data_IF_092585094283
#
_entry.id   IF_092585094283
#
_cell.length_a   1.000
_cell.length_b   1.000
_cell.length_c   1.000
_cell.angle_alpha   90.00
_cell.angle_beta   90.00
_cell.angle_gamma   90.00
#
_symmetry.space_group_name_H-M   'P 1'
#
loop_
_entity.id
_entity.type
_entity.pdbx_description
1 polymer ?
#
# COMPACT_ATOMS: atom_id res chain seq x y z
N UNK A 1 -5.17 5.13 -5.74
CA UNK A 1 -4.44 4.96 -4.76
C UNK A 1 -3.19 4.72 -5.53
N UNK A 2 -2.08 3.98 -5.03
CA UNK A 2 -0.69 3.55 -5.96
C UNK A 2 -0.94 2.36 -6.59
N UNK A 3 -0.21 2.22 -8.12
CA UNK A 3 -1.18 1.35 -8.85
C UNK A 3 -0.73 -0.26 -8.94
N UNK A 4 0.00 -0.28 -7.65
CA UNK A 4 1.18 -1.59 -7.76
C UNK A 4 1.87 -1.68 -9.34
N UNK A 5 2.30 -0.81 -10.03
CA UNK A 5 3.03 -1.23 -11.48
C UNK A 5 4.55 -0.45 -11.24
N UNK A 6 5.37 -0.19 -10.28
CA UNK A 6 6.17 0.48 -10.44
C UNK A 6 6.23 1.92 -10.58
N UNK A 7 4.83 2.64 -10.91
CA UNK A 7 4.89 3.74 -11.02
C UNK A 7 4.58 4.53 -9.63
N UNK A 8 5.04 5.48 -8.65
CA UNK A 8 4.69 5.85 -7.39
C UNK A 8 4.07 6.80 -7.45
N UNK A 9 3.59 7.56 -8.74
CA UNK A 9 2.24 8.73 -8.60
C UNK A 9 0.95 8.00 -8.63
N UNK A 10 -0.06 8.70 -7.94
CA UNK A 10 -0.75 8.37 -7.37
C UNK A 10 -2.36 8.02 -8.55
N UNK A 11 -2.57 6.81 -8.98
CA UNK A 11 -3.10 5.94 -10.26
C UNK A 11 -4.91 6.55 -9.92
N UNK A 12 -5.81 6.47 -10.65
CA UNK A 12 -6.97 6.76 -10.81
C UNK A 12 -7.60 6.47 -12.28
N UNK A 13 -8.67 6.10 -12.56
CA UNK A 13 -9.73 5.87 -13.65
C UNK A 13 -10.71 6.28 -13.79
N UNK A 14 -10.84 6.75 -14.94
CA UNK A 14 -12.62 7.65 -15.44
C UNK A 14 -13.28 6.86 -16.21
N UNK A 15 -14.41 6.55 -16.23
CA UNK A 15 -15.27 5.82 -17.01
C UNK A 15 -15.84 7.26 -17.59
N UNK A 16 -15.37 7.39 -19.06
CA UNK A 16 -16.82 7.84 -19.89
C UNK A 16 -16.83 7.17 -20.95
N UNK A 17 -18.33 7.54 -21.40
CA UNK A 17 -19.00 6.81 -22.65
C UNK A 17 -18.47 5.11 -22.95
N UNK A 18 -18.33 4.16 -21.81
CA UNK A 18 -18.10 2.84 -21.61
C UNK A 18 -16.31 2.96 -21.82
N UNK A 19 -15.62 3.69 -21.64
CA UNK A 19 -14.09 4.34 -22.35
C UNK A 19 -13.59 4.07 -20.85
N UNK A 20 -12.44 3.38 -20.55
CA UNK A 20 -11.66 3.63 -18.88
C UNK A 20 -10.40 4.55 -19.31
N UNK A 21 -10.23 5.52 -18.45
CA UNK A 21 -9.11 6.77 -18.82
C UNK A 21 -8.25 6.35 -17.77
N UNK A 22 -7.24 5.73 -17.61
CA UNK A 22 -6.36 5.93 -16.36
C UNK A 22 -5.46 7.05 -16.64
N UNK A 23 -5.44 7.38 -15.50
CA UNK A 23 -4.83 8.81 -15.25
C UNK A 23 -3.68 8.51 -13.77
N UNK A 24 -2.46 9.04 -14.17
CA UNK A 24 -1.32 9.65 -13.15
C UNK A 24 -0.78 10.90 -12.14
N UNK A 25 -0.91 11.07 -11.58
CA UNK A 25 -0.71 12.17 -10.84
C UNK A 25 0.66 12.00 -9.81
N UNK A 26 1.15 13.29 -9.93
CA UNK A 26 2.66 13.35 -8.95
C UNK A 26 1.80 13.97 -7.47
N UNK A 27 2.52 13.38 -6.62
CA UNK A 27 2.87 14.18 -5.10
C UNK A 27 3.94 13.84 -4.46
N UNK A 28 3.71 14.41 -3.07
CA UNK A 28 4.64 14.39 -2.48
C UNK A 28 5.22 12.77 -1.72
N UNK A 29 6.18 12.34 -2.43
CA UNK A 29 6.52 10.75 -1.97
C UNK A 29 6.75 10.72 -0.49
N UNK A 30 8.31 11.27 -0.46
CA UNK A 30 8.65 11.66 1.05
C UNK A 30 8.14 12.41 2.12
N UNK A 31 7.33 13.12 1.96
CA UNK A 31 5.89 13.68 3.03
C UNK A 31 4.82 12.86 3.25
N UNK A 32 4.89 11.71 2.23
CA UNK A 32 3.66 10.90 2.58
C UNK A 32 4.54 9.70 3.77
N UNK A 33 5.86 9.32 3.23
CA UNK A 33 6.10 8.64 3.93
C UNK A 33 6.76 9.36 5.61
N UNK A 34 6.97 10.60 5.66
CA UNK A 34 7.50 11.29 6.74
C UNK A 34 5.83 11.00 7.95
N UNK A 35 4.73 11.02 7.38
CA UNK A 35 3.06 10.77 7.28
C UNK A 35 3.42 9.07 8.33
N UNK A 36 3.84 8.26 7.37
CA UNK A 36 3.83 6.97 7.92
C UNK A 36 4.69 6.63 9.18
N UNK A 37 5.90 7.19 9.20
CA UNK A 37 6.52 6.43 10.42
C UNK A 37 6.10 6.91 11.45
N UNK A 38 5.05 8.11 12.12
CA UNK A 38 4.63 7.73 13.16
C UNK A 38 3.22 6.81 13.59
N UNK A 39 2.88 5.69 12.74
CA UNK A 39 1.69 5.65 12.79
C UNK A 39 1.52 4.48 13.95
N UNK A 40 3.13 4.02 14.13
CA UNK A 40 3.44 2.15 15.43
C UNK A 40 2.81 1.65 14.93
N UNK A 41 2.78 1.11 13.84
CA UNK A 41 3.26 -0.37 12.95
C UNK A 41 4.40 -1.08 13.26
N UNK A 42 3.97 -2.54 13.37
CA UNK A 42 5.10 -3.80 13.21
C UNK A 42 6.39 -2.71 12.49
N UNK A 43 7.44 -2.66 12.65
CA UNK A 43 8.70 -2.01 11.86
C UNK A 43 9.00 -2.75 10.98
N UNK A 44 8.64 -4.05 10.50
CA UNK A 44 9.33 -4.96 9.41
C UNK A 44 7.88 -4.53 8.40
N UNK A 45 6.65 -4.45 8.71
CA UNK A 45 5.30 -3.84 8.15
C UNK A 45 5.47 -2.54 7.39
N UNK A 46 6.20 -1.71 8.27
CA UNK A 46 6.58 -0.36 8.24
C UNK A 46 7.74 0.33 7.31
N UNK A 47 8.66 -0.79 6.92
CA UNK A 47 9.36 -0.68 6.04
C UNK A 47 9.08 -1.33 4.93
N UNK A 48 8.10 -2.37 4.75
CA UNK A 48 7.92 -2.46 3.46
C UNK A 48 6.66 -1.62 2.96
N UNK A 49 6.10 -0.84 3.53
CA UNK A 49 4.87 -0.27 3.46
C UNK A 49 6.04 1.40 2.81
N UNK A 50 6.93 1.72 3.78
CA UNK A 50 7.84 2.94 2.82
C UNK A 50 8.47 2.28 1.63
N UNK A 51 9.13 1.27 1.47
CA UNK A 51 9.95 0.85 0.39
C UNK A 51 8.49 1.10 -0.93
N UNK A 52 7.34 0.11 -0.71
CA UNK A 52 6.56 0.10 -1.99
C UNK A 52 5.79 1.48 -1.75
N UNK A 53 5.92 2.72 -0.95
CA UNK A 53 5.46 4.06 -1.18
C UNK A 53 6.46 4.62 -1.99
N UNK A 54 7.81 4.21 -2.03
CA UNK A 54 8.46 4.69 -2.91
C UNK A 54 8.15 4.66 -4.24
N UNK A 55 8.52 3.30 -4.46
CA UNK A 55 8.44 2.48 -6.06
C UNK A 55 7.19 1.86 -6.31
N UNK A 56 5.71 1.85 -5.53
CA UNK A 56 4.85 1.41 -6.53
C UNK A 56 4.50 -0.36 -6.44
N UNK A 57 5.98 -0.71 -5.82
CA UNK A 57 6.59 -1.87 -6.14
C UNK A 57 6.71 -2.95 -4.95
N UNK A 58 6.13 -4.38 -4.66
CA UNK A 58 7.11 -5.04 -4.01
C UNK A 58 6.22 -5.99 -4.41
N UNK A 59 7.05 -7.29 -4.21
CA UNK A 59 6.56 -8.67 -4.84
C UNK A 59 6.08 -9.93 -4.30
N UNK A 60 5.42 -8.93 -2.88
CA UNK A 60 4.21 -9.90 -2.95
C UNK A 60 2.84 -8.84 -2.63
N UNK A 61 2.65 -7.86 -2.74
CA UNK A 61 2.00 -6.62 -2.47
C UNK A 61 1.59 -6.47 -3.92
N UNK A 62 2.46 -6.43 -5.07
CA UNK A 62 2.04 -6.20 -6.30
C UNK A 62 2.04 -7.58 -6.93
N UNK A 63 2.22 -8.52 -6.52
CA UNK A 63 1.81 -10.39 -7.47
C UNK A 63 0.38 -10.10 -7.74
N UNK A 64 0.57 -11.14 -9.15
CA UNK A 64 -0.44 -11.17 -9.80
C UNK A 64 -1.78 -12.01 -9.23
N UNK A 65 -3.08 -11.10 -8.80
CA UNK A 65 -4.05 -12.13 -8.73
C UNK A 65 -3.94 -13.72 -9.20
N UNK A 66 -4.61 -14.40 -8.73
CA UNK A 66 -4.75 -15.63 -9.12
C UNK A 66 -6.34 -16.08 -8.00
N UNK A 67 -7.21 -16.21 -8.39
CA UNK A 67 -8.53 -16.59 -8.12
C UNK A 67 -8.44 -18.23 -7.74
N UNK A 68 -7.00 -19.11 -7.74
CA UNK A 68 -7.50 -20.35 -7.31
C UNK A 68 -6.19 -20.48 -6.20
N UNK A 69 -5.43 -19.35 -6.10
CA UNK A 69 -4.65 -19.44 -4.80
C UNK A 69 -5.49 -19.68 -3.35
N UNK A 70 -4.40 -20.42 -2.53
CA UNK A 70 -5.99 -20.30 -1.70
C UNK A 70 -4.86 -19.09 -0.30
N UNK A 71 -6.07 -18.34 -0.08
CA UNK A 71 -5.64 -17.38 0.65
C UNK A 71 -5.67 -17.89 2.42
N UNK A 72 -4.20 -18.30 2.34
CA UNK A 72 -3.08 -18.49 4.03
C UNK A 72 -3.51 -17.08 4.50
N UNK A 73 -4.45 -17.21 5.22
CA UNK A 73 -4.61 -16.14 6.60
C UNK A 73 -3.10 -16.13 7.43
N UNK A 74 -2.17 -15.65 7.29
CA UNK A 74 -1.64 -15.98 8.32
C UNK A 74 -1.91 -15.84 9.77
N UNK A 75 -1.67 -16.52 10.95
CA UNK A 75 -2.11 -15.77 12.16
C UNK A 75 -1.22 -14.80 12.17
N UNK A 76 -2.40 -13.84 12.78
CA UNK A 76 -2.08 -12.52 13.34
C UNK A 76 -2.01 -12.78 14.62
N UNK A 77 -0.43 -12.07 14.91
CA UNK A 77 -0.09 -12.24 16.51
C UNK A 77 -1.44 -11.26 16.82
N UNK A 78 -1.78 -11.57 17.90
CA UNK A 78 -2.49 -11.02 18.98
C UNK A 78 -2.20 -9.38 19.40
N UNK A 79 -3.43 -8.92 18.57
CA UNK A 79 -3.59 -7.32 18.41
C UNK A 79 -2.66 -6.99 20.26
N UNK A 80 -1.68 -6.07 19.75
CA UNK A 80 -0.72 -5.50 20.92
C UNK A 80 -2.25 -5.11 22.05
N UNK A 81 -2.28 -5.38 23.39
CA UNK A 81 -3.10 -4.66 24.54
C UNK A 81 -3.13 -3.13 24.31
N UNK A 82 -2.06 -2.61 24.07
CA UNK A 82 -1.64 -0.88 24.14
C UNK A 82 -1.86 -0.35 22.84
N UNK A 83 -2.48 -1.12 21.83
CA UNK A 83 -2.60 -0.72 20.41
C UNK A 83 -3.53 0.40 20.36
N UNK A 84 -3.54 1.93 20.18
CA UNK A 84 -4.85 2.80 20.00
C UNK A 84 -4.80 3.79 21.82
N UNK A 85 -4.21 3.01 22.91
CA UNK A 85 -3.77 3.87 23.73
C UNK A 85 -2.76 5.10 23.29
N UNK A 86 -3.19 6.54 23.47
CA UNK A 86 -2.41 7.20 23.47
C UNK A 86 -1.30 7.51 25.12
N UNK A 87 -0.57 8.51 25.20
CA UNK A 87 -0.27 8.59 26.46
C UNK A 87 -1.17 9.18 27.06
#
# INVERSE_FOLDING_TARGET
GQPRNGDPRAGYAVEENGKLHFHSVPYDVERTIADLQPIGLHPEFLDRWMRFTRTAADPEWSREYDPNQPTEIPAFPPLNPDFGKQP
#
